data_IF_520040943103
#
_entry.id   IF_520040943103
#
_cell.length_a   1.000
_cell.length_b   1.000
_cell.length_c   1.000
_cell.angle_alpha   90.00
_cell.angle_beta   90.00
_cell.angle_gamma   90.00
#
_symmetry.space_group_name_H-M   'P 1'
#
loop_
_entity.id
_entity.type
_entity.pdbx_description
1 polymer ?
#
# COMPACT_ATOMS: atom_id res chain seq x y z
N UNK A 1 9.20 3.57 21.25
CA UNK A 1 7.75 3.49 21.75
C UNK A 1 6.86 2.00 20.31
N UNK A 2 6.66 1.13 20.80
CA UNK A 2 6.08 0.58 19.53
C UNK A 2 4.46 1.27 18.69
N UNK A 3 4.92 0.89 17.55
CA UNK A 3 3.87 1.25 16.65
C UNK A 3 2.58 -0.10 16.94
N UNK A 4 1.31 0.24 17.05
CA UNK A 4 0.60 -0.58 16.96
C UNK A 4 0.37 -1.64 15.66
N UNK A 5 -0.33 -2.49 15.55
CA UNK A 5 -0.34 -3.28 14.91
C UNK A 5 -1.69 -2.73 13.58
N UNK A 6 -0.83 -3.17 12.10
CA UNK A 6 -1.97 -2.63 11.23
C UNK A 6 -3.30 -3.17 11.50
N UNK A 7 -4.59 -2.72 11.13
CA UNK A 7 -5.84 -3.42 11.02
C UNK A 7 -5.58 -4.85 10.11
N UNK A 8 -6.31 -6.05 10.45
CA UNK A 8 -6.45 -6.57 9.46
C UNK A 8 -6.78 -6.10 8.18
N UNK A 9 -7.94 -5.77 8.46
CA UNK A 9 -8.58 -5.50 6.64
C UNK A 9 -7.77 -4.79 6.01
N UNK A 10 -6.88 -3.16 6.46
CA UNK A 10 -5.97 -2.74 6.16
C UNK A 10 -4.80 -3.89 5.21
N UNK A 11 -4.37 -4.80 5.99
CA UNK A 11 -3.50 -5.48 5.63
C UNK A 11 -3.70 -6.38 4.33
N UNK A 12 -5.24 -7.32 4.34
CA UNK A 12 -5.49 -7.55 3.67
C UNK A 12 -5.85 -7.47 2.16
N UNK A 13 -6.20 -6.25 2.30
CA UNK A 13 -6.38 -5.39 1.14
C UNK A 13 -4.72 -4.74 0.28
N UNK A 14 -4.01 -4.50 1.20
CA UNK A 14 -2.83 -4.42 0.68
C UNK A 14 -1.88 -5.19 -0.27
N UNK A 15 -2.39 -6.60 1.13
CA UNK A 15 -1.76 -7.86 -0.17
C UNK A 15 -2.16 -8.36 -1.15
N UNK A 16 -4.03 -7.91 -1.00
CA UNK A 16 -4.68 -8.60 -2.65
C UNK A 16 -4.30 -7.80 -3.99
N UNK A 17 -4.02 -6.19 -3.16
CA UNK A 17 -3.36 -5.37 -4.07
C UNK A 17 -2.00 -6.05 -4.96
N UNK A 18 -1.52 -6.14 -4.33
CA UNK A 18 -0.04 -6.55 -4.38
C UNK A 18 -0.06 -8.04 -4.98
N UNK A 19 -0.95 -9.13 -5.32
CA UNK A 19 -1.37 -10.38 -5.69
C UNK A 19 -0.46 -11.02 -4.33
N UNK A 20 -0.23 -11.10 -3.35
CA UNK A 20 0.68 -11.50 -2.45
C UNK A 20 2.01 -11.55 -3.16
N UNK A 21 2.39 -10.08 -3.06
CA UNK A 21 3.82 -10.27 -3.98
C UNK A 21 4.41 -8.97 -4.13
N UNK A 22 5.88 -8.91 -4.14
CA UNK A 22 6.64 -7.60 -3.96
C UNK A 22 5.72 -6.56 -4.86
N UNK A 23 5.49 -5.50 -4.57
CA UNK A 23 4.62 -4.34 -5.29
C UNK A 23 5.46 -3.71 -6.32
N UNK A 24 6.96 -4.37 -6.39
CA UNK A 24 7.82 -3.67 -7.48
C UNK A 24 8.00 -4.69 -8.59
N UNK A 25 7.08 -4.22 -9.59
CA UNK A 25 7.10 -4.76 -11.03
C UNK A 25 8.08 -5.73 -11.32
N UNK A 26 9.31 -5.51 -11.68
CA UNK A 26 10.51 -6.21 -11.59
C UNK A 26 10.96 -7.31 -11.02
N UNK A 27 10.54 -7.23 -9.16
CA UNK A 27 10.31 -8.21 -8.55
C UNK A 27 9.95 -9.19 -8.07
N UNK A 28 8.32 -8.61 -7.76
CA UNK A 28 7.23 -9.45 -7.58
C UNK A 28 7.54 -11.06 -6.76
N UNK A 29 8.77 -10.91 -6.05
CA UNK A 29 8.84 -12.04 -4.86
C UNK A 29 7.60 -12.39 -4.00
N UNK A 30 7.19 -13.42 -3.75
CA UNK A 30 6.41 -13.88 -2.97
C UNK A 30 6.25 -13.87 -1.19
N UNK A 31 7.44 -13.69 -0.61
CA UNK A 31 7.37 -13.38 0.39
C UNK A 31 7.65 -12.03 0.69
N UNK A 32 6.32 -11.03 1.41
CA UNK A 32 6.10 -9.70 1.45
C UNK A 32 6.10 -9.06 3.08
N UNK A 33 6.22 -8.48 3.26
CA UNK A 33 5.91 -7.56 4.47
C UNK A 33 5.28 -6.49 4.40
N UNK A 34 4.83 -5.56 5.03
CA UNK A 34 3.30 -4.36 4.50
C UNK A 34 4.56 -3.30 5.31
N UNK A 35 5.19 -2.05 4.28
CA UNK A 35 6.01 -1.22 4.71
C UNK A 35 5.28 0.21 4.96
N UNK A 36 5.69 1.04 5.66
CA UNK A 36 4.97 2.18 5.33
C UNK A 36 5.88 3.22 4.42
N UNK A 37 5.16 4.19 3.62
CA UNK A 37 5.66 4.61 2.56
C UNK A 37 6.30 6.02 3.36
N UNK A 38 5.47 7.25 4.33
CA UNK A 38 5.76 8.12 5.10
C UNK A 38 6.20 7.33 6.48
N UNK A 39 7.20 7.34 6.77
CA UNK A 39 7.61 6.47 8.23
C UNK A 39 6.88 6.81 9.57
N UNK A 40 6.58 5.66 9.55
CA UNK A 40 5.55 6.02 11.19
C UNK A 40 5.77 6.91 12.26
N UNK A 41 6.71 7.07 12.32
CA UNK A 41 7.36 8.38 13.23
C UNK A 41 7.05 9.26 12.62
N UNK A 42 6.78 9.81 11.29
CA UNK A 42 6.26 10.71 10.94
C UNK A 42 5.13 10.72 10.77
N UNK A 43 3.95 10.03 10.42
CA UNK A 43 2.46 10.14 10.25
C UNK A 43 1.46 9.18 11.15
N UNK A 44 2.08 8.27 11.97
CA UNK A 44 1.77 8.07 13.46
C UNK A 44 -0.03 7.35 13.52
N UNK A 45 0.15 6.38 12.11
CA UNK A 45 -1.23 5.91 11.88
C UNK A 45 -0.93 5.01 10.37
N UNK A 46 -1.72 4.27 10.73
CA UNK A 46 -2.08 2.99 9.47
C UNK A 46 -3.20 3.62 8.67
N UNK A 47 -2.87 3.66 7.43
CA UNK A 47 -3.30 4.25 6.10
C UNK A 47 -3.27 3.25 5.16
N UNK A 48 -3.78 2.90 4.65
CA UNK A 48 -4.16 1.70 3.14
C UNK A 48 -3.22 2.74 2.26
N UNK A 49 -3.31 3.95 1.64
CA UNK A 49 -2.40 4.34 1.04
C UNK A 49 -1.10 4.96 0.73
N UNK A 50 -0.59 4.39 2.22
CA UNK A 50 0.52 4.90 2.80
C UNK A 50 1.26 3.41 3.35
N UNK A 51 0.57 2.42 2.91
CA UNK A 51 1.03 0.86 2.57
C UNK A 51 1.12 0.33 1.60
N UNK A 52 2.58 -0.94 1.62
CA UNK A 52 2.94 -1.13 0.13
C UNK A 52 3.44 -2.21 0.65
N UNK A 53 3.51 -3.09 -0.35
CA UNK A 53 3.90 -4.76 0.16
C UNK A 53 5.23 -4.68 -0.37
N UNK A 54 6.15 -5.27 0.34
CA UNK A 54 7.70 -5.15 -0.52
C UNK A 54 8.27 -6.40 0.17
N UNK A 55 9.47 -7.02 -0.64
CA UNK A 55 9.97 -8.17 -0.19
C UNK A 55 10.92 -7.74 1.18
N UNK A 56 11.86 -8.21 1.65
CA UNK A 56 12.27 -8.40 2.64
C UNK A 56 13.52 -7.22 1.63
N UNK A 57 14.14 -7.91 0.58
CA UNK A 57 15.28 -7.26 -0.12
C UNK A 57 15.21 -6.28 -0.70
N UNK A 58 13.78 -5.79 -1.18
CA UNK A 58 13.15 -4.51 -2.09
C UNK A 58 12.94 -3.27 -0.41
N UNK A 59 12.93 -4.01 0.54
CA UNK A 59 12.82 -3.67 1.74
C UNK A 59 13.70 -2.70 2.15
N UNK A 60 14.63 -3.87 2.18
CA UNK A 60 16.31 -3.17 2.61
C UNK A 60 16.54 -1.93 1.57
N UNK A 61 16.33 -1.90 0.17
CA UNK A 61 16.64 -1.14 -0.65
C UNK A 61 15.92 0.22 -0.52
N UNK A 62 15.03 0.05 -0.55
CA UNK A 62 14.30 1.33 0.30
C UNK A 62 15.15 2.05 1.29
N UNK A 63 15.63 1.51 2.31
CA UNK A 63 16.31 1.57 3.38
C UNK A 63 17.66 2.24 3.17
N UNK A 64 18.29 1.83 1.91
CA UNK A 64 19.55 2.20 1.65
C UNK A 64 19.14 3.54 0.55
N UNK A 65 17.89 4.05 0.19
CA UNK A 65 17.81 4.61 -0.83
C UNK A 65 17.79 4.55 -1.96
N UNK A 66 18.37 3.35 -2.37
CA UNK A 66 18.24 2.95 -3.53
C UNK A 66 16.61 3.28 -4.64
N UNK A 67 15.71 2.87 -3.99
CA UNK A 67 14.29 2.89 -4.28
C UNK A 67 13.57 4.12 -3.23
N UNK A 68 13.49 5.25 -3.29
CA UNK A 68 13.62 6.60 -2.89
C UNK A 68 11.79 6.64 -2.80
N UNK A 69 11.15 7.33 -2.26
CA UNK A 69 9.61 7.51 -1.87
C UNK A 69 8.78 7.90 -3.18
N UNK A 70 9.89 8.64 -3.71
CA UNK A 70 9.07 9.15 -5.13
C UNK A 70 8.53 7.90 -5.62
N UNK A 71 9.10 7.04 -5.90
CA UNK A 71 9.08 5.85 -6.43
C UNK A 71 8.03 4.65 -6.05
N UNK A 72 8.01 4.96 -4.50
CA UNK A 72 7.03 3.78 -4.18
C UNK A 72 5.51 4.48 -4.03
N UNK A 73 5.53 5.85 -4.29
CA UNK A 73 4.42 6.11 -4.23
C UNK A 73 3.62 6.29 -5.92
N UNK A 74 4.70 6.03 -6.33
CA UNK A 74 4.62 5.47 -8.23
C UNK A 74 3.92 4.16 -8.36
N UNK A 75 4.52 3.57 -7.31
CA UNK A 75 4.05 1.95 -7.73
C UNK A 75 2.38 1.75 -7.27
N UNK A 76 3.02 2.60 -5.81
CA UNK A 76 1.35 2.51 -5.02
C UNK A 76 0.30 2.98 -6.16
N UNK A 77 0.30 4.26 -6.54
CA UNK A 77 -0.55 4.30 -7.22
C UNK A 77 -0.90 3.90 -8.95
N UNK A 78 0.26 2.99 -9.23
CA UNK A 78 -0.20 2.47 -10.11
C UNK A 78 -0.88 1.31 -9.98
N UNK A 79 -1.06 0.53 -8.61
CA UNK A 79 -1.48 -0.22 -8.07
C UNK A 79 -3.03 -0.62 -7.66
N UNK A 80 -3.04 0.91 -7.27
CA UNK A 80 -4.85 1.37 -7.13
C UNK A 80 -5.73 1.73 -8.52
N UNK A 81 -4.79 2.05 -9.33
CA UNK A 81 -5.61 2.70 -10.89
C UNK A 81 -5.69 1.05 -11.60
N UNK A 82 -5.11 0.15 -11.28
CA UNK A 82 -4.84 -1.11 -11.88
C UNK A 82 -6.23 -1.91 -11.37
N UNK A 83 -6.60 -1.69 -9.87
CA UNK A 83 -7.93 -2.09 -9.14
C UNK A 83 -9.19 -1.77 -10.06
N UNK A 84 -9.01 -0.23 -10.57
CA UNK A 84 -9.87 0.76 -10.46
C UNK A 84 -10.02 0.40 -11.72
N UNK A 85 -9.07 0.11 -12.67
CA UNK A 85 -9.29 -0.52 -14.06
C UNK A 85 -10.19 -1.62 -14.48
N UNK A 86 -10.25 -2.47 -13.62
CA UNK A 86 -11.21 -3.93 -13.55
C UNK A 86 -12.67 -3.39 -13.64
N UNK A 87 -12.96 -2.16 -13.47
CA UNK A 87 -14.29 -2.26 -13.82
C UNK A 87 -15.73 -2.53 -12.98
N UNK A 88 -16.76 -2.33 -13.54
CA UNK A 88 -18.16 -3.10 -12.64
C UNK A 88 -17.64 -4.46 -11.75
N UNK A 89 -17.49 -5.18 -12.46
CA UNK A 89 -17.12 -6.62 -11.69
C UNK A 89 -16.29 -6.41 -10.29
N UNK A 90 -15.54 -5.83 -10.30
CA UNK A 90 -14.91 -5.01 -9.13
C UNK A 90 -15.34 -4.48 -8.20
N UNK A 91 -16.76 -4.32 -8.29
CA UNK A 91 -17.51 -3.62 -7.21
C UNK A 91 -17.97 -4.53 -5.94
N UNK A 92 -18.25 -5.70 -6.11
CA UNK A 92 -19.06 -6.60 -5.71
C UNK A 92 -17.30 -7.18 -4.51
N UNK A 93 -15.87 -6.65 -4.71
CA UNK A 93 -15.07 -7.49 -4.62
C UNK A 93 -14.35 -6.67 -3.30
N UNK A 94 -14.04 -7.79 -2.20
CA UNK A 94 -14.08 -6.75 -0.74
C UNK A 94 -13.17 -5.99 -0.61
N UNK A 95 -11.78 -6.09 -1.54
CA UNK A 95 -10.99 -5.21 -1.92
C UNK A 95 -11.66 -3.69 -2.25
N UNK A 96 -11.88 -3.69 -3.09
CA UNK A 96 -12.57 -2.74 -3.29
C UNK A 96 -13.19 -1.59 -2.83
N UNK A 97 -14.50 -2.74 -2.19
CA UNK A 97 -14.72 -1.60 -0.68
C UNK A 97 -14.48 -1.45 0.08
N UNK A 98 -13.35 -1.93 0.62
CA UNK A 98 -11.87 -1.45 1.78
C UNK A 98 -11.03 0.10 1.05
N UNK A 99 -10.53 -0.47 -0.47
CA UNK A 99 -10.19 0.59 -0.85
C UNK A 99 -11.41 2.15 -0.84
N UNK A 100 -12.31 1.63 -1.35
CA UNK A 100 -13.59 2.89 -1.44
C UNK A 100 -14.45 4.03 0.02
N UNK A 101 -13.84 2.82 0.78
CA UNK A 101 -13.89 3.71 2.11
C UNK A 101 -12.79 4.46 2.75
N UNK A 102 -11.68 3.96 2.79
CA UNK A 102 -10.21 4.77 3.11
C UNK A 102 -10.51 5.97 2.24
N UNK A 103 -10.72 6.06 0.50
CA UNK A 103 -10.15 6.68 0.02
C UNK A 103 -11.46 8.15 0.36
N UNK A 104 -12.38 7.45 0.78
CA UNK A 104 -13.48 8.35 1.46
C UNK A 104 -12.76 8.95 2.87
N UNK A 105 -12.23 8.71 3.30
CA UNK A 105 -11.61 8.94 4.86
C UNK A 105 -10.11 9.98 4.26
N UNK A 106 -10.05 9.47 3.43
CA UNK A 106 -8.39 10.53 2.84
C UNK A 106 -9.24 12.02 2.32
N UNK A 107 -9.94 11.90 1.32
CA UNK A 107 -10.70 12.74 0.59
C UNK A 107 -11.20 13.83 1.76
N UNK A 108 -11.58 13.39 2.74
CA UNK A 108 -11.90 14.44 4.13
C UNK A 108 -10.46 15.38 4.74
N UNK A 109 -9.53 14.68 4.15
CA UNK A 109 -7.91 14.81 4.66
C UNK A 109 -7.14 15.89 3.31
N UNK A 110 -7.75 16.27 2.53
CA UNK A 110 -7.13 16.73 1.72
C UNK A 110 -5.40 17.08 1.81
N UNK A 111 -4.64 16.85 0.68
CA UNK A 111 -3.13 17.24 0.32
C UNK A 111 -2.64 16.42 0.86
N UNK A 112 -2.90 15.34 1.37
CA UNK A 112 -2.74 13.88 1.62
C UNK A 112 -1.41 13.44 0.41
N UNK A 113 -1.50 13.75 -0.86
CA UNK A 113 -0.63 13.14 -1.88
C UNK A 113 -0.16 14.66 -2.59
#
# INVERSE_FOLDING_TARGET
MTRPAIPTEIQRAVLIEAGHQCAIPACRHPRVEIHNIIPWAKCKKHEYHNLIALCPNCHTRVHDGEIDRKSLVKYKSALVSAIRDLGASAFSHPIVEIKRRIYTIDTSHSGIY
#
